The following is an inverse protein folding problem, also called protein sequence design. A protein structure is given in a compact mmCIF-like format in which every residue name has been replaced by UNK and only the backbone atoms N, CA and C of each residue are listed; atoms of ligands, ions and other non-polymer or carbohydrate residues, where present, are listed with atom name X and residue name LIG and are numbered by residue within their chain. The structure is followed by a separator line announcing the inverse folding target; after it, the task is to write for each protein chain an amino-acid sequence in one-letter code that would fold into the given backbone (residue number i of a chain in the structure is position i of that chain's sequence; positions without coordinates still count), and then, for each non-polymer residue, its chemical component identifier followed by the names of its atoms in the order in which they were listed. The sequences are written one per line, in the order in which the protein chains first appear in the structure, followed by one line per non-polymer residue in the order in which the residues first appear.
data_IF_402881302273
#
_entry.id   IF_402881302273
#
_cell.length_a   1.000
_cell.length_b   1.000
_cell.length_c   1.000
_cell.angle_alpha   90.00
_cell.angle_beta   90.00
_cell.angle_gamma   90.00
#
_symmetry.space_group_name_H-M   'P 1'
#
loop_
_entity.id
_entity.type
_entity.pdbx_description
1 polymer ?
#
# COMPACT_ATOMS: atom_id res chain seq x y z
N UNK A 1 -0.43 2.04 -11.35
CA UNK A 1 -1.23 1.69 -11.01
C UNK A 1 -1.60 2.07 -9.50
N UNK A 2 -0.93 2.13 -9.25
CA UNK A 2 -0.52 3.37 -7.59
C UNK A 2 -1.29 5.09 -7.80
N UNK A 3 -0.48 5.11 -9.23
CA UNK A 3 -0.25 6.31 -9.39
C UNK A 3 -2.11 7.05 -10.07
N UNK A 4 -2.90 5.54 -11.00
CA UNK A 4 -3.73 5.82 -11.26
C UNK A 4 -4.99 5.91 -9.61
N UNK A 5 -4.50 4.64 -8.83
CA UNK A 5 -5.24 5.05 -8.12
C UNK A 5 -5.54 6.03 -6.86
N UNK A 6 -4.42 7.25 -7.25
CA UNK A 6 -4.44 8.55 -6.17
C UNK A 6 -4.29 9.82 -7.00
N UNK A 7 -4.85 9.27 -8.43
CA UNK A 7 -4.52 10.80 -9.01
C UNK A 7 -5.90 11.73 -8.90
N UNK A 8 -6.72 11.25 -8.44
CA UNK A 8 -8.17 12.74 -7.92
C UNK A 8 -7.66 13.08 -6.54
N UNK A 9 -6.89 12.64 -5.89
CA UNK A 9 -6.35 13.11 -4.74
C UNK A 9 -4.91 14.51 -4.85
N UNK A 10 -5.21 15.41 -4.31
CA UNK A 10 -4.42 16.14 -5.20
C UNK A 10 -3.32 16.38 -4.12
N UNK A 11 -2.90 15.91 -3.00
CA UNK A 11 -1.90 16.29 -2.19
C UNK A 11 -1.42 14.57 -1.92
N UNK A 12 -1.64 13.91 -2.68
CA UNK A 12 -1.03 12.24 -3.16
C UNK A 12 -0.04 12.11 -4.20
N UNK A 13 0.55 11.29 -4.25
CA UNK A 13 1.46 10.51 -5.44
C UNK A 13 2.05 9.46 -4.90
N UNK A 14 2.18 9.06 -6.18
CA UNK A 14 3.00 7.50 -5.92
C UNK A 14 4.40 8.03 -6.24
N UNK A 15 5.22 6.86 -5.44
CA UNK A 15 7.12 7.09 -5.76
C UNK A 15 7.40 5.53 -5.66
N UNK A 16 8.37 4.93 -6.49
CA UNK A 16 9.08 4.20 -5.68
C UNK A 16 10.32 4.32 -5.12
N UNK A 17 10.51 3.28 -4.47
CA UNK A 17 11.53 3.01 -2.96
C UNK A 17 12.30 2.65 -3.40
N UNK A 18 13.89 2.33 -3.57
CA UNK A 18 14.83 1.43 -4.37
C UNK A 18 15.26 1.03 -3.09
N UNK A 19 15.76 1.51 -1.88
CA UNK A 19 16.74 1.10 -0.53
C UNK A 19 15.95 1.28 0.24
N UNK A 20 16.90 1.51 1.33
CA UNK A 20 15.65 1.91 2.38
C UNK A 20 14.64 2.84 2.94
N UNK A 21 13.56 2.30 3.68
CA UNK A 21 12.58 3.32 3.50
C UNK A 21 12.67 4.39 4.65
N UNK A 22 13.52 4.14 5.42
CA UNK A 22 14.53 5.29 6.46
C UNK A 22 14.81 6.53 5.45
N UNK A 23 15.64 6.33 4.58
CA UNK A 23 16.54 6.86 3.85
C UNK A 23 15.38 7.54 2.75
N UNK A 24 14.68 7.16 2.17
CA UNK A 24 13.62 7.51 1.49
C UNK A 24 12.66 8.29 1.96
N UNK A 25 12.47 8.34 2.93
CA UNK A 25 11.41 9.03 3.78
C UNK A 25 12.34 10.73 3.77
N UNK A 26 13.82 10.38 4.48
CA UNK A 26 14.28 11.55 4.83
C UNK A 26 14.56 12.56 3.31
N UNK A 27 15.03 11.46 2.09
CA UNK A 27 14.90 12.68 0.89
C UNK A 27 13.58 13.40 0.40
N UNK A 28 12.39 12.77 0.81
CA UNK A 28 10.94 12.88 0.42
C UNK A 28 10.86 14.10 1.88
N UNK A 29 11.13 14.18 2.70
CA UNK A 29 10.75 14.90 3.83
C UNK A 29 9.93 14.79 4.59
N UNK A 30 9.72 13.44 4.52
CA UNK A 30 8.47 13.02 5.58
C UNK A 30 9.11 13.10 6.94
N UNK A 31 8.08 13.07 7.70
CA UNK A 31 8.17 13.18 9.01
C UNK A 31 7.23 11.84 9.88
N UNK A 32 6.85 11.12 9.35
CA UNK A 32 5.72 9.82 9.17
C UNK A 32 5.88 8.86 8.41
N UNK A 33 5.87 7.63 8.84
CA UNK A 33 5.06 6.57 7.85
C UNK A 33 3.82 6.05 8.34
N UNK A 34 2.97 6.01 7.60
CA UNK A 34 1.73 5.24 7.64
C UNK A 34 1.52 3.72 7.40
N UNK A 35 1.09 3.17 8.12
CA UNK A 35 0.89 1.44 8.08
C UNK A 35 -0.02 1.25 8.28
N UNK A 36 -0.76 0.37 7.59
CA UNK A 36 -1.97 -0.52 7.75
C UNK A 36 -1.70 -1.79 8.36
N UNK A 37 -2.58 -2.21 9.35
CA UNK A 37 -2.47 -3.48 9.68
C UNK A 37 -3.84 -4.56 10.04
N UNK A 38 -3.74 -5.32 9.52
CA UNK A 38 -5.09 -6.41 9.73
C UNK A 38 -5.03 -7.42 10.49
N UNK A 39 -4.07 -8.03 11.63
CA UNK A 39 -3.75 -8.73 11.90
C UNK A 39 -2.77 -8.38 13.38
N UNK A 40 -3.09 -9.05 14.15
CA UNK A 40 -1.96 -8.75 15.40
C UNK A 40 -0.96 -8.82 15.09
N UNK A 41 -0.19 -10.09 14.11
CA UNK A 41 0.73 -10.29 13.64
C UNK A 41 1.16 -9.07 12.71
N UNK A 42 0.15 -8.75 11.81
CA UNK A 42 0.94 -7.34 11.20
C UNK A 42 1.26 -6.07 11.88
N UNK A 43 0.19 -6.10 13.04
CA UNK A 43 0.85 -4.94 14.52
C UNK A 43 2.34 -5.21 14.87
N UNK A 44 2.67 -7.01 15.44
CA UNK A 44 3.66 -6.97 16.04
C UNK A 44 4.85 -6.36 14.97
N UNK A 45 4.96 -6.74 13.53
CA UNK A 45 5.75 -6.78 12.44
C UNK A 45 6.29 -5.47 12.77
N UNK A 46 5.08 -4.48 12.80
CA UNK A 46 5.23 -3.13 12.46
C UNK A 46 5.42 -2.40 13.15
N UNK A 47 5.57 -3.22 14.40
CA UNK A 47 5.96 -2.15 15.63
C UNK A 47 7.91 -2.64 15.15
N UNK A 48 8.49 -3.59 15.14
CA UNK A 48 9.44 -3.86 14.91
C UNK A 48 9.99 -3.04 14.05
N UNK A 49 9.45 -3.03 13.21
CA UNK A 49 9.51 -2.10 11.37
C UNK A 49 10.27 -0.66 12.81
N UNK A 50 8.98 -0.34 12.96
CA UNK A 50 8.90 1.05 13.68
C UNK A 50 10.26 1.60 14.39
N UNK A 51 10.67 0.48 15.06
CA UNK A 51 11.59 0.71 15.87
C UNK A 51 13.09 1.01 14.99
N UNK A 52 13.14 0.24 13.70
CA UNK A 52 14.24 -0.04 12.80
C UNK A 52 14.10 1.07 11.97
N UNK A 53 13.15 1.87 12.26
CA UNK A 53 13.07 3.00 11.32
C UNK A 53 13.34 4.11 12.13
N UNK A 54 12.97 4.12 13.05
CA UNK A 54 13.46 5.51 13.95
C UNK A 54 14.87 5.62 14.21
N UNK A 55 15.77 4.15 14.67
CA UNK A 55 17.24 4.52 14.67
C UNK A 55 18.02 4.44 13.57
N UNK A 56 17.46 4.67 12.36
CA UNK A 56 18.32 5.04 11.30
C UNK A 56 17.50 6.35 10.91
N UNK A 57 16.80 7.08 11.01
CA UNK A 57 16.14 8.03 10.74
C UNK A 57 15.27 9.17 11.88
N UNK A 58 15.54 8.76 13.28
CA UNK A 58 15.31 9.53 14.61
C UNK A 58 14.07 10.55 14.68
N UNK A 59 13.76 11.51 13.34
CA UNK A 59 12.64 12.41 13.11
C UNK A 59 11.54 11.81 12.66
N UNK A 60 11.42 10.32 12.04
CA UNK A 60 10.52 9.70 11.68
C UNK A 60 10.37 8.25 12.56
N UNK A 61 8.42 8.95 12.19
CA UNK A 61 7.36 7.98 13.09
C UNK A 61 7.01 7.33 12.65
N UNK A 62 6.13 6.16 13.02
CA UNK A 62 5.05 6.01 12.40
C UNK A 62 3.78 5.93 12.83
N UNK A 63 2.74 5.75 12.23
CA UNK A 63 1.66 5.27 12.57
C UNK A 63 0.84 4.36 12.49
N UNK A 64 0.65 3.38 12.89
CA UNK A 64 0.00 2.17 12.79
C UNK A 64 -2.08 2.17 12.27
N UNK A 65 -2.76 2.58 11.56
CA UNK A 65 -3.50 2.20 11.59
C UNK A 65 -4.39 0.67 11.47
N UNK A 66 -5.31 0.33 12.31
CA UNK A 66 -6.11 -0.88 12.02
C UNK A 66 -7.29 -1.18 11.23
N UNK A 67 -7.11 -1.73 10.13
CA UNK A 67 -7.98 -2.05 9.03
C UNK A 67 -9.29 -2.20 9.29
N UNK A 68 -10.42 -1.33 8.54
CA UNK A 68 -11.71 -1.60 9.22
C UNK A 68 -12.18 -3.11 8.93
N UNK A 69 -13.27 -3.60 9.28
CA UNK A 69 -13.42 -4.78 9.42
C UNK A 69 -13.95 -4.98 7.78
N UNK A 70 -14.33 -4.49 7.17
CA UNK A 70 -15.00 -4.29 5.86
C UNK A 70 -13.48 -4.77 4.78
N UNK A 71 -12.82 -4.57 5.32
CA UNK A 71 -11.27 -4.64 4.33
C UNK A 71 -10.67 -5.51 4.80
N UNK A 72 -10.66 -7.14 6.30
CA UNK A 72 -9.56 -7.62 7.04
C UNK A 72 -9.28 -8.24 5.96
N UNK A 73 -10.55 -8.76 4.95
CA UNK A 73 -9.69 -9.54 4.19
C UNK A 73 -9.38 -9.38 2.79
N UNK A 74 -9.14 -7.80 2.39
CA UNK A 74 -8.84 -7.63 1.06
C UNK A 74 -6.90 -7.64 1.46
N UNK A 75 -6.28 -8.15 0.85
CA UNK A 75 -4.77 -8.85 0.73
C UNK A 75 -4.56 -8.53 -1.05
N UNK A 76 -3.16 -8.28 -1.70
CA UNK A 76 -2.64 -8.56 -2.82
C UNK A 76 -2.53 -9.93 -3.36
N UNK A 77 -2.63 -10.81 -2.38
CA UNK A 77 -2.76 -12.21 -2.83
C UNK A 77 -4.13 -12.55 -3.26
N UNK A 78 -5.21 -12.22 -2.16
CA UNK A 78 -6.69 -12.49 -2.32
C UNK A 78 -7.32 -11.55 -4.40
N UNK A 79 -6.58 -10.67 -3.90
CA UNK A 79 -6.66 -9.83 -5.40
C UNK A 79 -6.07 -10.77 -6.46
N UNK A 80 -5.12 -11.19 -6.25
CA UNK A 80 -4.50 -12.14 -7.59
C UNK A 80 -5.41 -13.13 -7.73
N UNK A 81 -5.98 -13.52 -6.97
CA UNK A 81 -6.91 -15.05 -6.57
C UNK A 81 -7.95 -14.59 -7.81
N UNK A 82 -8.43 -13.57 -7.55
CA UNK A 82 -9.74 -12.87 -8.06
C UNK A 82 -9.70 -12.69 -9.22
N UNK A 83 -8.27 -11.98 -9.88
CA UNK A 83 -8.40 -12.24 -11.49
C UNK A 83 -7.74 -13.24 -12.20
N UNK A 84 -7.47 -14.05 -11.07
CA UNK A 84 -7.21 -15.79 -11.85
C UNK A 84 -8.10 -16.04 -11.98
N UNK A 85 -9.13 -16.02 -11.73
CA UNK A 85 -10.89 -16.80 -11.38
C UNK A 85 -12.02 -15.69 -12.03
N UNK A 86 -11.38 -14.25 -12.88
CA UNK A 86 -12.40 -13.69 -13.59
C UNK A 86 -13.17 -13.13 -12.69
N UNK A 87 -12.98 -12.54 -11.57
CA UNK A 87 -14.47 -11.78 -10.86
C UNK A 87 -13.91 -10.20 -11.12
N UNK A 88 -14.86 -9.81 -10.41
CA UNK A 88 -15.86 -7.90 -9.99
C UNK A 88 -14.19 -7.90 -9.36
N UNK A 89 -13.25 -6.76 -9.93
CA UNK A 89 -12.72 -6.01 -8.82
C UNK A 89 -12.88 -4.50 -7.88
N UNK A 90 -14.28 -4.54 -8.31
CA UNK A 90 -14.57 -3.14 -8.11
C UNK A 90 -14.59 -2.65 -6.78
N UNK A 91 -14.86 -3.77 -6.32
CA UNK A 91 -14.87 -4.09 -4.24
C UNK A 91 -14.02 -4.04 -3.69
N UNK A 92 -12.83 -4.37 -4.34
CA UNK A 92 -11.44 -4.44 -3.92
C UNK A 92 -10.85 -4.11 -3.92
N UNK A 93 -10.75 -3.11 -5.03
CA UNK A 93 -8.86 -2.06 -5.61
C UNK A 93 -10.03 -0.78 -5.65
N UNK A 94 -9.25 0.17 -5.78
CA UNK A 94 -9.59 1.62 -6.14
C UNK A 94 -10.09 1.43 -7.77
N UNK A 95 -10.78 2.48 -8.19
CA UNK A 95 -11.44 2.54 -9.80
C UNK A 95 -10.59 2.45 -10.55
N UNK A 96 -9.19 3.22 -10.41
CA UNK A 96 -8.01 3.75 -11.24
C UNK A 96 -7.78 2.69 -11.80
N UNK A 97 -7.41 1.87 -10.51
CA UNK A 97 -6.48 0.20 -10.52
C UNK A 97 -6.95 -0.71 -10.74
N UNK A 98 -8.50 -1.18 -11.02
CA UNK A 98 -9.74 -2.00 -11.56
C UNK A 98 -9.63 -1.67 -12.75
N UNK A 99 -9.40 -0.77 -13.54
CA UNK A 99 -9.76 -0.51 -14.99
C UNK A 99 -7.89 -0.78 -15.42
N UNK A 100 -7.08 -0.60 -15.02
CA UNK A 100 -5.75 -1.38 -15.26
C UNK A 100 -5.76 -2.38 -15.14
N UNK A 101 -6.15 -3.55 -14.41
CA UNK A 101 -5.88 -4.30 -13.96
C UNK A 101 -6.52 -5.25 -15.20
N UNK A 102 -8.19 -4.74 -15.49
CA UNK A 102 -8.67 -5.64 -16.36
C UNK A 102 -8.10 -5.67 -17.37
N UNK A 103 -7.09 -4.08 -17.69
CA UNK A 103 -6.73 -4.34 -19.19
C UNK A 103 -5.32 -5.33 -19.32
N UNK A 104 -4.74 -5.47 -18.33
CA UNK A 104 -3.78 -6.68 -17.93
C UNK A 104 -4.45 -7.57 -18.40
N UNK A 105 -5.42 -8.01 -17.60
CA UNK A 105 -6.39 -9.10 -17.26
C UNK A 105 -6.54 -9.63 -19.31
N UNK A 106 -7.24 -8.47 -19.62
CA UNK A 106 -7.32 -8.94 -21.38
C UNK A 106 -6.20 -8.77 -21.99
N UNK A 107 -5.08 -8.72 -21.62
CA UNK A 107 -3.75 -8.68 -22.46
C UNK A 107 -3.31 -7.53 -23.09
N UNK A 108 -3.83 -6.49 -23.32
CA UNK A 108 -4.05 -4.86 -23.60
C UNK A 108 -2.66 -4.17 -22.87
N UNK A 109 -2.34 -4.38 -21.66
CA UNK A 109 -1.09 -3.95 -20.97
C UNK A 109 -0.18 -4.97 -20.30
N UNK A 110 1.00 -5.01 -20.45
CA UNK A 110 1.70 -6.05 -19.35
C UNK A 110 1.93 -5.03 -18.10
#
# INVERSE_FOLDING_TARGET
MAQAAVAHIPNARAAVCTGLLADFAREQGACALIKGARTGGDFDWEIQLAQINRDLNPGLDSIILPARPKHLHISSTMVREMIRYDQKLDDYVPAGAADILREIREGKVR
#
